data_IF_430936096528
#
_entry.id   IF_430936096528
#
_cell.length_a   1.000
_cell.length_b   1.000
_cell.length_c   1.000
_cell.angle_alpha   90.00
_cell.angle_beta   90.00
_cell.angle_gamma   90.00
#
_symmetry.space_group_name_H-M   'P 1'
#
loop_
_entity.id
_entity.type
_entity.pdbx_description
1 polymer ?
#
# COMPACT_ATOMS: atom_id res chain seq x y z
N UNK A 1 17.33 15.32 -18.64
CA UNK A 1 17.19 15.57 -17.12
C UNK A 1 15.41 14.63 -17.00
N UNK A 2 15.41 14.21 -15.98
CA UNK A 2 14.19 13.66 -15.62
C UNK A 2 13.23 15.12 -15.04
N UNK A 3 12.46 14.87 -15.68
CA UNK A 3 11.20 15.62 -15.62
C UNK A 3 10.51 15.38 -13.89
N UNK A 4 11.22 15.93 -12.82
CA UNK A 4 10.70 16.43 -11.94
C UNK A 4 9.39 16.68 -11.27
N UNK A 5 8.31 16.58 -12.62
CA UNK A 5 7.23 17.47 -12.15
C UNK A 5 6.52 17.12 -10.70
N UNK A 6 6.87 18.67 -10.22
CA UNK A 6 6.48 19.04 -8.66
C UNK A 6 5.12 18.26 -7.79
N UNK A 7 5.62 17.75 -6.87
CA UNK A 7 4.41 16.79 -6.13
C UNK A 7 3.52 18.32 -5.73
N UNK A 8 2.05 17.63 -5.78
CA UNK A 8 1.38 18.48 -5.28
C UNK A 8 1.17 17.92 -3.36
N UNK A 9 1.77 18.91 -2.52
CA UNK A 9 1.39 18.81 -0.94
C UNK A 9 0.21 18.88 -1.06
N UNK A 10 -1.27 17.59 -1.12
CA UNK A 10 -1.88 17.93 -0.48
C UNK A 10 -2.01 17.04 0.79
N UNK A 11 -1.84 17.63 1.91
CA UNK A 11 -1.83 17.04 3.04
C UNK A 11 -2.94 17.79 3.81
N UNK A 12 -3.55 19.23 3.32
CA UNK A 12 -4.22 19.43 4.33
C UNK A 12 -5.73 20.08 3.65
N UNK A 13 -6.58 19.37 4.07
CA UNK A 13 -8.43 19.17 4.06
C UNK A 13 -8.63 18.54 2.78
N UNK A 14 -8.10 17.73 1.86
CA UNK A 14 -8.57 17.16 0.53
C UNK A 14 -8.56 15.66 0.61
N UNK A 15 -8.00 15.10 1.35
CA UNK A 15 -8.03 14.16 1.60
C UNK A 15 -6.37 13.03 0.72
N UNK A 16 -6.43 11.85 1.61
CA UNK A 16 -5.13 11.50 0.84
C UNK A 16 -5.01 11.07 -0.68
N UNK A 17 -4.02 11.62 -1.64
CA UNK A 17 -4.30 10.69 -3.04
C UNK A 17 -2.86 9.85 -3.38
N UNK A 18 -3.02 9.14 -3.72
CA UNK A 18 -1.73 8.09 -3.99
C UNK A 18 -1.94 7.40 -5.69
N UNK A 19 -0.64 6.99 -6.31
CA UNK A 19 -0.31 7.19 -7.73
C UNK A 19 -0.36 5.87 -7.72
N UNK A 20 -1.29 5.54 -9.04
CA UNK A 20 -1.87 4.17 -9.38
C UNK A 20 -0.96 4.58 -10.85
N UNK A 21 -0.98 3.27 -11.29
CA UNK A 21 -1.11 3.26 -13.03
C UNK A 21 -2.27 3.19 -14.03
N UNK A 22 -1.80 3.40 -15.31
CA UNK A 22 -3.10 2.95 -15.87
C UNK A 22 -3.84 1.87 -15.96
N UNK A 23 -3.35 0.82 -15.63
CA UNK A 23 -3.71 -0.64 -15.21
C UNK A 23 -4.08 -0.68 -14.05
N UNK A 24 -4.32 0.16 -12.78
CA UNK A 24 -4.84 0.19 -11.44
C UNK A 24 -3.84 -0.09 -10.31
N UNK A 25 -2.46 -0.63 -10.87
CA UNK A 25 -1.60 -1.29 -10.15
C UNK A 25 -1.28 0.02 -9.17
N UNK A 26 -0.74 -0.16 -7.77
CA UNK A 26 -0.50 0.75 -6.78
C UNK A 26 0.95 1.03 -6.94
N UNK A 27 1.48 2.12 -7.03
CA UNK A 27 2.70 2.81 -7.53
C UNK A 27 3.70 2.81 -5.99
N UNK A 28 4.58 2.16 -6.01
CA UNK A 28 5.13 2.59 -4.83
C UNK A 28 5.77 3.95 -4.28
N UNK A 29 6.39 4.25 -5.74
CA UNK A 29 6.75 5.56 -6.18
C UNK A 29 5.97 6.21 -7.43
N UNK A 30 5.94 7.40 -7.46
CA UNK A 30 5.17 7.93 -8.63
C UNK A 30 6.08 8.14 -9.85
N UNK A 31 6.25 7.01 -10.06
CA UNK A 31 7.11 6.81 -11.35
C UNK A 31 6.85 5.12 -11.98
N UNK A 32 7.00 5.35 -13.22
CA UNK A 32 6.62 4.16 -14.10
C UNK A 32 7.41 4.70 -15.08
N UNK A 33 8.83 3.25 -16.15
CA UNK A 33 9.25 3.61 -17.12
C UNK A 33 8.74 3.62 -18.28
N UNK A 34 7.57 3.10 -18.36
CA UNK A 34 6.60 3.50 -19.10
C UNK A 34 5.52 3.56 -18.84
N UNK A 35 4.29 4.76 -19.47
CA UNK A 35 2.87 4.37 -19.04
C UNK A 35 2.78 5.80 -18.03
N UNK A 36 1.74 6.01 -17.85
CA UNK A 36 0.91 7.23 -17.07
C UNK A 36 0.78 7.38 -15.04
N UNK A 37 1.29 7.78 -14.67
CA UNK A 37 0.73 8.18 -13.25
C UNK A 37 -0.40 8.73 -13.30
N UNK A 38 -1.03 8.03 -12.82
CA UNK A 38 -3.01 8.28 -12.10
C UNK A 38 -2.94 8.80 -10.74
N UNK A 39 -3.19 9.99 -10.36
CA UNK A 39 -3.26 10.24 -8.75
C UNK A 39 -4.80 10.03 -8.72
N UNK A 40 -5.33 8.95 -7.45
CA UNK A 40 -6.27 8.72 -7.16
C UNK A 40 -7.09 8.80 -5.51
N UNK A 41 -8.23 9.04 -5.12
CA UNK A 41 -8.25 9.30 -3.42
C UNK A 41 -7.48 8.00 -3.03
N UNK A 42 -7.31 7.92 -2.01
CA UNK A 42 -6.92 6.99 -0.71
C UNK A 42 -8.29 6.26 -0.41
N UNK A 43 -9.32 5.44 -1.02
CA UNK A 43 -10.49 5.15 -0.73
C UNK A 43 -10.34 3.59 -0.19
N UNK A 44 -10.90 3.12 0.98
CA UNK A 44 -11.20 1.63 1.17
C UNK A 44 -11.26 0.62 0.29
N UNK A 45 -10.99 -0.60 0.66
CA UNK A 45 -11.57 -1.06 -0.60
C UNK A 45 -11.33 -2.60 0.11
N UNK A 46 -12.54 -3.36 -0.39
CA UNK A 46 -12.42 -5.13 0.15
C UNK A 46 -11.80 -6.14 -0.94
N UNK A 47 -11.20 -6.78 -1.13
CA UNK A 47 -10.59 -7.56 -1.71
C UNK A 47 -9.55 -8.87 -0.99
N UNK A 48 -9.81 -9.64 -1.81
CA UNK A 48 -9.25 -11.08 -1.96
C UNK A 48 -7.72 -10.81 -2.30
N UNK A 49 -6.74 -11.11 -1.39
CA UNK A 49 -5.24 -10.63 -2.45
C UNK A 49 -3.96 -12.08 -2.18
N UNK A 50 -3.42 -12.00 -3.13
CA UNK A 50 -2.50 -13.27 -2.59
C UNK A 50 -0.83 -12.77 -2.39
N UNK A 51 -0.11 -12.95 -1.75
CA UNK A 51 1.04 -12.40 -0.88
C UNK A 51 2.13 -12.98 -2.39
N UNK A 52 2.41 -12.40 -3.28
CA UNK A 52 3.28 -12.83 -4.41
C UNK A 52 4.61 -13.07 -4.09
N UNK A 53 5.33 -11.57 -3.83
CA UNK A 53 6.72 -11.48 -3.55
C UNK A 53 7.25 -10.61 -2.15
N UNK A 54 8.40 -11.07 -1.98
CA UNK A 54 9.00 -9.86 -1.40
C UNK A 54 10.14 -9.20 -2.21
N UNK A 55 10.19 -8.33 -1.98
CA UNK A 55 10.80 -7.21 -2.88
C UNK A 55 11.69 -6.54 -1.73
N UNK A 56 13.12 -6.85 -2.06
CA UNK A 56 14.39 -5.76 -1.83
C UNK A 56 14.48 -4.61 -2.21
N UNK A 57 13.35 -3.86 -1.95
CA UNK A 57 13.52 -2.07 -2.17
C UNK A 57 14.80 -1.51 -1.62
N UNK A 58 15.71 -0.90 -2.23
CA UNK A 58 16.65 0.25 -2.03
C UNK A 58 16.74 0.97 -0.54
N UNK A 59 15.39 1.57 -0.51
CA UNK A 59 15.10 2.31 0.33
C UNK A 59 14.44 1.67 1.72
N UNK A 60 13.56 0.55 1.50
CA UNK A 60 13.13 -0.01 2.48
C UNK A 60 12.34 -1.74 1.99
N UNK A 61 12.58 -2.66 2.46
CA UNK A 61 11.94 -3.94 1.56
C UNK A 61 10.39 -3.85 2.03
N UNK A 62 9.13 -4.48 1.02
CA UNK A 62 8.50 -4.52 1.12
C UNK A 62 7.95 -5.92 0.34
N UNK A 63 6.71 -6.37 0.11
CA UNK A 63 6.09 -7.31 -0.39
C UNK A 63 5.03 -6.64 -1.62
N UNK A 64 4.96 -7.90 -2.60
CA UNK A 64 3.76 -7.34 -3.52
C UNK A 64 2.45 -8.23 -3.30
N UNK A 65 1.22 -7.80 -3.15
CA UNK A 65 -0.07 -8.23 -3.02
C UNK A 65 -0.86 -8.50 -4.27
N UNK A 66 -1.13 -9.52 -5.06
CA UNK A 66 -2.01 -9.63 -6.23
C UNK A 66 -3.37 -9.66 -5.88
N UNK A 67 -4.52 -8.68 -6.62
CA UNK A 67 -5.98 -9.38 -6.11
C UNK A 67 -6.18 -10.20 -7.19
N UNK A 68 -7.60 -10.74 -7.37
CA UNK A 68 -8.23 -11.66 -8.52
C UNK A 68 -7.56 -11.35 -9.74
N UNK A 69 -7.21 -10.15 -10.24
CA UNK A 69 -7.20 -9.55 -11.42
C UNK A 69 -5.86 -9.11 -11.79
N UNK A 70 -4.51 -9.66 -10.85
CA UNK A 70 -3.52 -9.72 -11.27
C UNK A 70 -2.74 -8.23 -11.03
N UNK A 71 -3.79 -7.28 -10.28
CA UNK A 71 -3.21 -6.08 -9.64
C UNK A 71 -2.26 -5.86 -8.57
N UNK A 72 -1.20 -5.46 -8.64
CA UNK A 72 0.14 -5.31 -7.43
C UNK A 72 -0.12 -3.94 -7.09
N UNK A 73 -0.34 -4.67 -5.65
CA UNK A 73 -0.37 -3.52 -4.46
C UNK A 73 1.37 -3.52 -3.26
N UNK A 74 1.89 -3.17 -3.48
CA UNK A 74 3.11 -3.02 -1.99
C UNK A 74 2.65 -2.56 -0.81
N UNK A 75 3.27 -3.08 -0.23
CA UNK A 75 2.98 -3.57 1.54
C UNK A 75 4.40 -3.12 2.13
N UNK A 76 4.20 -2.40 2.94
CA UNK A 76 5.60 -2.07 3.72
C UNK A 76 5.60 -3.39 4.78
N UNK A 77 7.08 -4.32 4.78
CA UNK A 77 7.21 -4.98 6.24
C UNK A 77 6.35 -4.91 7.52
N UNK A 78 6.50 -3.90 8.40
CA UNK A 78 6.21 -3.29 8.97
C UNK A 78 4.46 -3.91 9.14
N UNK A 79 3.58 -3.06 8.10
CA UNK A 79 2.27 -3.56 8.33
C UNK A 79 2.01 -4.58 7.81
N UNK A 80 3.09 -5.50 6.58
CA UNK A 80 2.86 -7.09 6.68
C UNK A 80 3.04 -7.41 8.22
N UNK A 81 3.50 -7.58 8.90
CA UNK A 81 3.55 -8.05 10.42
C UNK A 81 2.10 -7.92 11.43
N UNK A 82 1.75 -6.35 11.26
CA UNK A 82 0.55 -5.88 11.63
C UNK A 82 -0.90 -7.17 10.78
N UNK A 83 -0.73 -7.24 9.73
CA UNK A 83 -1.57 -8.13 9.00
C UNK A 83 -1.47 -9.38 8.98
N UNK A 84 -0.74 -9.83 9.84
CA UNK A 84 -0.47 -11.19 10.04
C UNK A 84 -1.07 -11.35 11.39
N UNK A 85 -0.78 -10.45 12.30
CA UNK A 85 -1.06 -10.47 13.59
C UNK A 85 -2.51 -10.46 13.56
N UNK A 86 -3.14 -9.83 12.72
CA UNK A 86 -4.78 -9.31 12.78
C UNK A 86 -5.38 -10.92 12.05
N UNK A 87 -5.23 -10.97 11.06
CA UNK A 87 -6.01 -11.91 10.15
C UNK A 87 -4.53 -13.38 10.18
N UNK A 88 -5.61 -14.36 10.12
CA UNK A 88 -4.68 -15.54 9.84
C UNK A 88 -4.93 -15.74 7.92
N UNK A 89 -3.67 -15.62 7.21
CA UNK A 89 -3.35 -16.38 6.00
C UNK A 89 -3.76 -17.50 5.61
N UNK A 90 -5.35 -17.66 4.83
CA UNK A 90 -5.14 -18.77 4.23
C UNK A 90 -4.64 -19.74 3.48
N UNK A 91 -4.30 -20.98 3.36
CA UNK A 91 -3.82 -21.83 2.91
C UNK A 91 -3.50 -21.09 1.10
N UNK A 92 -2.23 -20.93 0.62
CA UNK A 92 -2.47 -20.68 -0.43
C UNK A 92 -1.82 -19.48 -0.70
N UNK A 93 -1.38 -18.41 0.51
CA UNK A 93 -1.03 -17.19 0.85
C UNK A 93 -2.10 -16.13 0.18
N UNK A 94 -2.92 -16.79 0.77
CA UNK A 94 -4.50 -15.36 0.87
C UNK A 94 -4.99 -14.94 2.06
N UNK A 95 -5.38 -13.68 1.56
CA UNK A 95 -6.60 -12.81 2.85
C UNK A 95 -7.37 -11.90 2.33
N UNK A 96 -8.39 -12.69 2.55
CA UNK A 96 -9.08 -11.40 2.21
C UNK A 96 -9.48 -9.96 3.68
N UNK A 97 -9.61 -9.17 3.06
CA UNK A 97 -9.68 -7.94 4.07
C UNK A 97 -10.17 -6.42 3.24
N UNK A 98 -10.46 -6.07 4.21
CA UNK A 98 -10.47 -4.22 3.82
C UNK A 98 -9.03 -3.83 4.07
N UNK A 99 -8.94 -3.25 2.86
CA UNK A 99 -7.19 -2.69 2.14
C UNK A 99 -7.72 -1.24 2.34
N UNK A 100 -6.68 -0.43 2.54
CA UNK A 100 -6.51 1.11 2.47
C UNK A 100 -5.20 1.29 1.80
N UNK A 101 -4.78 1.89 0.68
CA UNK A 101 -3.86 2.91 0.21
C UNK A 101 -3.46 4.03 1.29
N UNK A 102 -2.07 4.26 1.59
CA UNK A 102 -1.12 4.96 2.50
C UNK A 102 -0.03 5.51 2.19
N UNK A 103 0.43 6.55 2.48
CA UNK A 103 1.93 7.22 2.21
C UNK A 103 2.22 7.45 3.46
N UNK A 104 3.73 6.59 3.22
CA UNK A 104 5.00 6.79 4.27
C UNK A 104 5.94 7.52 3.74
N UNK A 105 6.56 8.49 4.72
CA UNK A 105 7.77 9.07 4.60
C UNK A 105 7.44 10.91 4.15
N UNK A 106 8.53 11.37 4.07
CA UNK A 106 8.17 12.89 3.72
C UNK A 106 9.30 13.22 2.62
N UNK A 107 8.71 14.29 1.85
CA UNK A 107 9.56 14.36 0.53
C UNK A 107 9.75 13.71 -0.63
N UNK A 108 11.12 14.08 -0.89
CA UNK A 108 11.70 13.30 -1.74
C UNK A 108 11.80 11.45 -1.47
N UNK A 109 11.83 11.57 -0.19
CA UNK A 109 11.38 9.97 0.84
C UNK A 109 9.91 9.32 0.49
N UNK A 110 8.69 9.86 -0.23
CA UNK A 110 7.36 9.61 -0.02
C UNK A 110 7.34 8.19 -1.38
N UNK A 111 7.27 7.51 -0.08
CA UNK A 111 6.47 6.08 -1.04
C UNK A 111 5.13 5.96 -0.44
N UNK A 112 4.36 4.94 -1.06
CA UNK A 112 3.24 4.32 -1.37
C UNK A 112 2.90 3.11 -0.87
N UNK A 113 1.88 2.58 -0.22
CA UNK A 113 1.90 1.21 -0.06
C UNK A 113 0.38 0.93 0.28
N UNK A 114 0.17 -0.61 0.44
CA UNK A 114 -1.41 -1.07 1.20
C UNK A 114 -0.90 -1.43 2.67
N UNK A 115 -2.31 -1.28 3.60
CA UNK A 115 -2.68 -1.48 4.69
C UNK A 115 -3.82 -1.91 5.08
N UNK A 116 -3.94 -2.52 5.75
CA UNK A 116 -5.33 -2.94 6.82
C UNK A 116 -6.15 -1.83 6.59
N UNK A 117 -7.45 -1.51 6.45
CA UNK A 117 -8.07 -0.56 6.83
C UNK A 117 -8.82 -0.44 8.15
N UNK A 118 -8.16 -0.80 9.03
CA UNK A 118 -8.42 -0.85 10.54
C UNK A 118 -8.29 0.25 11.28
N UNK A 119 -9.21 0.75 12.07
CA UNK A 119 -9.74 2.08 13.20
C UNK A 119 -8.51 1.82 13.92
N UNK A 120 -8.44 3.25 14.64
CA UNK A 120 -7.17 3.46 15.72
C UNK A 120 -7.29 1.99 17.06
N UNK A 121 -8.29 1.72 17.55
CA UNK A 121 -8.40 1.16 17.91
C UNK A 121 -8.26 -0.21 17.96
N UNK A 122 -8.53 -0.99 17.10
CA UNK A 122 -8.18 -1.82 16.51
C UNK A 122 -6.73 -2.02 16.22
N UNK A 123 -5.93 -0.94 15.17
CA UNK A 123 -4.83 -0.98 15.18
C UNK A 123 -3.58 -0.85 16.07
N UNK A 124 -4.55 -0.30 17.80
CA UNK A 124 -3.63 -0.29 19.06
C UNK A 124 -3.59 -1.81 19.38
N UNK A 125 -5.03 -2.25 19.52
CA UNK A 125 -5.40 -3.86 20.18
C UNK A 125 -4.18 -4.34 19.10
N UNK A 126 -4.08 -4.33 17.77
CA UNK A 126 -3.10 -5.62 16.85
C UNK A 126 -1.81 -5.37 17.18
N UNK A 127 -1.48 -4.48 17.84
CA UNK A 127 0.30 -3.77 17.89
C UNK A 127 0.36 -4.67 19.34
N UNK A 128 -0.38 -4.56 20.17
CA UNK A 128 -0.28 -5.17 22.06
C UNK A 128 -0.29 -6.58 21.85
N UNK A 129 -1.48 -7.04 20.89
CA UNK A 129 -1.58 -8.57 21.17
C UNK A 129 -2.48 -8.52 22.26
N UNK A 130 -3.97 -9.83 21.94
CA UNK A 130 -4.34 -10.59 22.65
C UNK A 130 -3.53 -11.22 23.95
N UNK A 131 -3.62 -10.34 24.86
CA UNK A 131 -3.59 -10.73 26.21
C UNK A 131 -3.99 -12.28 26.53
#
# INVERSE_FOLDING_TARGET
MPDITPHPHYDDEDGLVVPFDEFGNLLRKPWVPEGEVVWRPAEPFTARMHLAEFVRGKTAPYVTWLNEDNKFFPMYLADLVETLRTFDIERGGYLLAEWIPHRRGVGSYTTYGLRLNLTRAERRMARFGHV
#
